data_IF_452747012538
#
_entry.id   IF_452747012538
#
_cell.length_a   1.000
_cell.length_b   1.000
_cell.length_c   1.000
_cell.angle_alpha   90.00
_cell.angle_beta   90.00
_cell.angle_gamma   90.00
#
_symmetry.space_group_name_H-M   'P 1'
#
loop_
_entity.id
_entity.type
_entity.pdbx_description
1 polymer ?
#
# COMPACT_ATOMS: atom_id res chain seq x y z
N UNK A 1 12.68 -6.17 18.06
CA UNK A 1 11.12 -6.46 17.71
C UNK A 1 10.40 -5.16 17.65
N UNK A 2 10.57 -4.40 17.74
CA UNK A 2 10.15 -2.95 17.23
C UNK A 2 10.45 -3.24 15.50
N UNK A 3 10.83 -2.83 14.71
CA UNK A 3 10.80 -3.55 13.31
C UNK A 3 10.21 -4.18 12.61
N UNK A 4 9.40 -5.37 13.45
CA UNK A 4 8.74 -6.39 12.91
C UNK A 4 7.27 -5.79 12.93
N UNK A 5 7.12 -5.09 14.04
CA UNK A 5 5.98 -5.06 14.04
C UNK A 5 5.49 -3.98 13.45
N UNK A 6 6.30 -2.46 13.54
CA UNK A 6 6.61 -1.12 12.72
C UNK A 6 5.78 -1.74 11.41
N UNK A 7 6.78 -2.93 11.23
CA UNK A 7 6.42 -3.50 9.53
C UNK A 7 5.37 -4.06 9.32
N UNK A 8 4.59 -4.63 10.20
CA UNK A 8 3.34 -5.40 10.22
C UNK A 8 2.13 -4.06 10.18
N UNK A 9 2.72 -3.08 11.22
CA UNK A 9 1.80 -2.17 11.60
C UNK A 9 1.56 -0.98 9.99
N UNK A 10 2.58 -0.70 9.15
CA UNK A 10 3.06 -0.84 7.81
C UNK A 10 1.85 -1.50 6.78
N UNK A 11 2.31 -2.96 6.87
CA UNK A 11 0.89 -3.19 5.89
C UNK A 11 -0.42 -3.41 6.21
N UNK A 12 -0.91 -2.75 7.64
CA UNK A 12 -1.73 -3.13 7.93
C UNK A 12 -2.70 -1.63 7.49
N UNK A 13 -1.85 -0.79 7.79
CA UNK A 13 -2.42 0.56 7.71
C UNK A 13 -2.81 0.54 5.92
N UNK A 14 -1.45 0.15 5.31
CA UNK A 14 -1.95 0.20 3.59
C UNK A 14 -2.99 -0.24 3.32
N UNK A 15 -3.19 -1.41 3.98
CA UNK A 15 -4.53 -2.65 3.49
C UNK A 15 -5.66 -1.95 4.20
N UNK A 16 -5.51 -1.05 5.30
CA UNK A 16 -6.76 -0.61 5.35
C UNK A 16 -7.38 0.50 4.58
N UNK A 17 -6.23 1.02 4.46
CA UNK A 17 -6.11 2.46 3.48
C UNK A 17 -6.68 1.85 2.44
N UNK A 18 -6.53 1.01 1.38
CA UNK A 18 -6.60 0.45 0.32
C UNK A 18 -8.37 -0.33 0.53
N UNK A 19 -8.14 -0.73 1.19
CA UNK A 19 -10.12 -1.62 1.42
C UNK A 19 -10.84 0.05 1.64
N UNK A 20 -10.77 0.94 2.18
CA UNK A 20 -11.37 2.44 2.43
C UNK A 20 -11.75 2.59 1.25
N UNK A 21 -10.56 2.83 0.42
CA UNK A 21 -10.73 3.72 -0.92
C UNK A 21 -11.25 2.94 -1.99
N UNK A 22 -11.28 1.17 -1.56
CA UNK A 22 -11.77 0.46 -3.06
C UNK A 22 -13.27 0.33 -2.12
N UNK A 23 -13.69 0.89 -1.37
CA UNK A 23 -15.45 1.41 -0.83
C UNK A 23 -15.79 2.20 -1.17
N UNK A 24 -14.51 3.60 -1.82
CA UNK A 24 -15.33 4.92 -1.67
C UNK A 24 -15.19 4.82 -3.41
N UNK A 25 -14.50 3.95 -4.38
CA UNK A 25 -14.92 4.15 -5.90
C UNK A 25 -16.38 3.70 -6.21
N UNK A 26 -16.25 4.20 -7.19
CA UNK A 26 -17.67 4.89 -7.81
C UNK A 26 -18.08 3.92 -8.78
N UNK A 27 -17.12 3.19 -9.28
CA UNK A 27 -17.46 1.88 -10.04
C UNK A 27 -16.99 0.11 -8.91
N UNK A 28 -18.37 -0.37 -8.84
CA UNK A 28 -17.73 -1.42 -7.74
C UNK A 28 -16.63 -2.65 -8.01
N UNK A 29 -15.19 -1.90 -7.41
CA UNK A 29 -14.00 -1.92 -7.99
C UNK A 29 -13.77 -3.40 -7.88
N UNK A 30 -13.90 -4.54 -6.96
CA UNK A 30 -13.90 -5.80 -6.62
C UNK A 30 -15.27 -6.15 -7.15
N UNK A 31 -15.54 -7.28 -7.77
CA UNK A 31 -16.93 -8.27 -7.35
C UNK A 31 -17.17 -9.69 -7.26
N UNK A 32 -15.49 -9.72 -6.80
CA UNK A 32 -15.42 -11.03 -5.81
C UNK A 32 -15.00 -10.85 -4.55
N UNK A 33 -15.43 -12.18 -3.24
CA UNK A 33 -14.37 -11.68 -2.47
C UNK A 33 -13.04 -12.05 -2.32
N UNK A 34 -12.88 -13.15 -3.11
CA UNK A 34 -11.22 -14.03 -3.59
C UNK A 34 -10.78 -12.25 -3.91
N UNK A 35 -11.02 -11.53 -4.98
CA UNK A 35 -10.48 -10.61 -5.41
C UNK A 35 -10.04 -9.46 -4.39
N UNK A 36 -10.84 -9.62 -3.20
CA UNK A 36 -10.93 -8.55 -1.99
C UNK A 36 -9.77 -8.99 -1.29
N UNK A 37 -9.48 -10.11 -0.95
CA UNK A 37 -8.55 -10.92 -0.03
C UNK A 37 -7.40 -10.81 -0.91
N UNK A 38 -7.51 -10.82 -2.02
CA UNK A 38 -6.35 -10.91 -2.75
C UNK A 38 -5.41 -10.05 -3.09
N UNK A 39 -6.28 -8.65 -3.20
CA UNK A 39 -6.26 -7.09 -3.28
C UNK A 39 -5.79 -6.56 -1.98
N UNK A 40 -5.82 -7.14 -0.72
CA UNK A 40 -6.06 -6.53 0.53
C UNK A 40 -3.96 -7.20 0.90
N UNK A 41 -4.26 -8.78 0.54
CA UNK A 41 -2.44 -9.34 0.74
C UNK A 41 -1.70 -9.43 0.15
N UNK A 42 -2.03 -8.61 -1.15
CA UNK A 42 -0.75 -7.71 -2.32
C UNK A 42 -0.33 -6.46 -1.48
N UNK A 43 -2.05 -5.62 -1.12
CA UNK A 43 -0.88 -4.24 -0.63
C UNK A 43 -0.41 -4.79 0.51
N UNK A 44 -0.70 -5.59 1.77
CA UNK A 44 -0.46 -5.75 2.97
C UNK A 44 1.28 -6.45 2.82
N UNK A 45 2.01 -7.45 1.77
CA UNK A 45 2.83 -7.80 1.60
C UNK A 45 3.79 -6.85 0.78
N UNK A 46 3.24 -5.95 -0.02
CA UNK A 46 4.06 -5.33 -0.68
C UNK A 46 4.74 -4.28 0.11
N UNK A 47 3.70 -3.69 1.21
CA UNK A 47 4.03 -2.26 2.01
C UNK A 47 5.11 -2.72 2.93
N UNK A 48 4.72 -3.97 3.59
CA UNK A 48 5.67 -4.76 4.41
C UNK A 48 6.88 -4.76 4.30
N UNK A 49 7.28 -5.32 2.97
CA UNK A 49 8.38 -5.40 2.56
C UNK A 49 9.04 -4.53 1.92
N UNK A 50 8.90 -3.36 1.43
CA UNK A 50 8.87 -2.09 0.78
C UNK A 50 9.48 -1.01 2.36
N UNK A 51 8.47 -1.20 3.41
CA UNK A 51 8.96 -0.85 4.88
C UNK A 51 10.43 -1.58 5.39
N UNK A 52 10.42 -2.87 5.51
CA UNK A 52 11.55 -3.67 5.93
C UNK A 52 12.88 -3.13 4.86
N UNK A 53 12.50 -2.75 3.40
CA UNK A 53 13.90 -2.56 2.55
C UNK A 53 14.29 -1.23 3.04
N UNK A 54 13.17 -0.46 2.99
CA UNK A 54 13.93 1.07 3.42
C UNK A 54 14.65 1.44 5.01
N UNK A 55 13.82 0.47 5.83
CA UNK A 55 14.27 0.38 7.47
C UNK A 55 15.67 0.25 7.15
N UNK A 56 15.75 -1.76 6.87
CA UNK A 56 16.98 -2.17 6.88
C UNK A 56 18.14 -1.56 6.16
N UNK A 57 17.92 -1.04 5.09
CA UNK A 57 19.05 -0.35 4.41
C UNK A 57 19.08 1.29 5.09
N UNK A 58 18.77 2.05 5.85
CA UNK A 58 18.64 2.70 6.77
C UNK A 58 18.76 4.23 5.78
N UNK A 59 17.49 4.04 4.87
CA UNK A 59 17.39 5.16 3.86
C UNK A 59 16.24 6.51 5.22
N UNK A 60 16.44 6.78 5.66
CA UNK A 60 14.97 7.46 6.00
C UNK A 60 14.58 9.16 5.91
N UNK A 61 14.70 9.09 4.56
CA UNK A 61 14.41 10.09 3.50
C UNK A 61 12.94 10.13 3.81
N UNK A 62 12.28 11.23 3.72
CA UNK A 62 11.06 11.61 3.57
C UNK A 62 10.11 11.34 2.12
N UNK A 63 11.30 11.80 1.45
CA UNK A 63 11.06 11.85 -0.30
C UNK A 63 11.24 10.04 -0.69
N UNK A 64 12.69 10.14 0.16
CA UNK A 64 12.70 8.73 -0.52
C UNK A 64 11.59 7.77 -0.31
N UNK A 65 10.92 7.64 1.01
CA UNK A 65 9.81 7.09 1.24
C UNK A 65 8.40 7.26 0.89
N UNK A 66 8.61 8.29 -0.18
CA UNK A 66 7.03 8.70 -0.69
C UNK A 66 7.25 8.03 -1.84
N UNK A 67 8.68 8.18 -2.51
CA UNK A 67 9.09 8.07 -3.63
C UNK A 67 9.03 6.39 -3.98
N UNK A 68 9.28 5.67 -2.94
CA UNK A 68 9.61 4.14 -2.77
C UNK A 68 7.62 3.14 -2.28
N UNK A 69 6.90 4.08 -1.83
CA UNK A 69 5.55 3.58 -1.71
C UNK A 69 4.89 3.76 -3.04
N UNK A 70 4.86 5.14 -3.53
CA UNK A 70 4.38 5.47 -4.67
C UNK A 70 4.29 4.55 -5.74
N UNK A 71 5.66 4.53 -6.02
CA UNK A 71 6.26 3.43 -7.31
C UNK A 71 5.72 2.21 -6.89
N UNK A 72 6.11 1.49 -5.99
CA UNK A 72 5.36 0.24 -5.76
C UNK A 72 4.00 -0.09 -5.54
N UNK A 73 3.61 0.86 -4.95
CA UNK A 73 1.87 0.76 -5.12
C UNK A 73 1.33 1.05 -6.57
N UNK A 74 2.03 2.02 -7.31
CA UNK A 74 1.21 2.06 -8.84
C UNK A 74 2.08 0.61 -9.49
N UNK A 75 2.88 0.08 -8.79
CA UNK A 75 3.93 -1.14 -9.56
C UNK A 75 2.53 -2.27 -9.49
N UNK A 76 1.98 -2.67 -8.22
CA UNK A 76 1.37 -3.48 -8.00
C UNK A 76 -0.24 -3.37 -8.98
N UNK A 77 -0.80 -1.87 -8.82
CA UNK A 77 -1.53 -1.53 -9.46
C UNK A 77 -1.56 -1.80 -10.99
N UNK A 78 -0.66 -1.77 -11.68
CA UNK A 78 -0.38 -2.09 -13.18
C UNK A 78 0.03 -3.36 -13.42
N UNK A 79 0.59 -4.18 -12.22
CA UNK A 79 1.40 -5.39 -12.72
C UNK A 79 0.27 -6.90 -12.07
N UNK A 80 -0.45 -6.27 -10.83
CA UNK A 80 -0.04 -7.89 -9.89
C UNK A 80 -2.17 -7.41 -10.26
N UNK A 81 -2.58 -6.08 -9.86
CA UNK A 81 -4.28 -6.09 -9.86
C UNK A 81 -4.36 -6.59 -11.05
N UNK A 82 -4.56 -6.43 -12.50
CA UNK A 82 -4.70 -7.08 -13.48
C UNK A 82 -4.88 -8.59 -13.45
N UNK A 83 -4.03 -9.52 -13.13
CA UNK A 83 -3.71 -10.63 -12.43
C UNK A 83 -4.80 -11.25 -11.66
N UNK A 84 -5.52 -10.35 -11.11
CA UNK A 84 -6.51 -10.52 -9.84
C UNK A 84 -7.66 -10.61 -10.77
N UNK A 85 -8.62 -12.22 -10.68
CA UNK A 85 -10.27 -12.07 -10.98
C UNK A 85 -10.99 -11.49 -10.48
N UNK A 86 -11.40 -10.34 -10.83
CA UNK A 86 -12.54 -9.28 -10.94
C UNK A 86 -12.41 -7.76 -9.74
N UNK A 87 -10.74 -7.64 -10.10
CA UNK A 87 -10.27 -6.41 -9.59
C UNK A 87 -10.49 -5.17 -10.85
N UNK A 88 -11.77 -4.91 -10.69
CA UNK A 88 -11.51 -3.39 -12.00
C UNK A 88 -11.15 -2.27 -11.14
N UNK A 89 -10.51 -1.82 -10.96
CA UNK A 89 -10.35 -0.30 -10.46
C UNK A 89 -10.23 0.75 -11.28
N UNK A 90 -10.14 2.17 -11.84
CA UNK A 90 -10.60 2.77 -12.76
C UNK A 90 -8.82 3.27 -12.22
N UNK A 91 -8.40 2.89 -13.63
CA UNK A 91 -6.74 3.79 -13.56
C UNK A 91 -6.21 4.54 -12.96
N UNK A 92 -6.77 5.68 -12.52
CA UNK A 92 -6.61 7.07 -12.00
C UNK A 92 -6.78 6.93 -10.36
N UNK A 93 -7.39 6.00 -10.21
CA UNK A 93 -7.44 5.33 -8.26
C UNK A 93 -6.26 4.50 -8.09
N UNK A 94 -6.48 3.60 -8.95
CA UNK A 94 -5.24 2.57 -8.83
C UNK A 94 -3.66 3.08 -8.96
N UNK A 95 -3.51 4.31 -9.83
CA UNK A 95 -1.99 4.50 -9.73
C UNK A 95 -2.04 6.48 -9.24
N UNK A 96 -3.10 7.10 -9.00
CA UNK A 96 -2.55 8.08 -8.34
C UNK A 96 -3.22 8.06 -7.05
N UNK A 97 -4.90 7.55 -6.54
CA UNK A 97 -5.44 8.06 -5.38
C UNK A 97 -4.84 6.95 -4.80
N UNK A 98 -4.76 5.93 -4.62
CA UNK A 98 -4.54 4.70 -3.77
C UNK A 98 -3.27 5.14 -3.23
N UNK A 99 -2.06 5.01 -4.08
CA UNK A 99 -0.58 4.87 -3.85
C UNK A 99 -0.66 6.26 -3.21
N UNK A 100 -0.65 7.37 -3.55
CA UNK A 100 -0.52 8.76 -2.78
C UNK A 100 -1.85 8.87 -1.37
N UNK A 101 -2.59 8.06 -0.99
CA UNK A 101 -2.74 8.09 0.73
C UNK A 101 -2.12 7.08 1.26
N UNK A 102 -1.98 5.80 0.55
CA UNK A 102 -0.83 4.62 1.25
C UNK A 102 0.11 5.41 1.57
N UNK A 103 0.98 6.07 0.50
CA UNK A 103 2.22 6.94 1.22
C UNK A 103 2.25 7.84 2.41
N UNK A 104 0.93 8.25 2.05
CA UNK A 104 0.87 9.49 3.56
C UNK A 104 0.64 8.87 4.49
N UNK A 105 -0.32 7.39 4.84
CA UNK A 105 -0.48 6.91 5.82
C UNK A 105 1.68 6.28 6.73
N UNK A 106 1.95 5.71 5.39
CA UNK A 106 3.05 4.96 5.60
C UNK A 106 4.18 6.35 6.28
N UNK A 107 3.87 7.18 5.77
CA UNK A 107 5.50 8.29 6.56
C UNK A 107 4.65 9.14 7.69
N UNK A 108 3.33 8.97 7.99
CA UNK A 108 2.82 9.41 8.95
C UNK A 108 3.16 8.17 9.94
N UNK A 109 3.39 7.07 10.22
CA UNK A 109 3.34 5.53 11.11
C UNK A 109 5.03 6.18 11.11
N UNK A 110 5.55 6.22 10.06
CA UNK A 110 7.50 6.56 10.26
C UNK A 110 7.75 7.44 10.96
N UNK A 111 6.77 8.62 10.83
CA UNK A 111 7.13 9.55 12.14
C UNK A 111 6.45 9.37 13.21
N UNK A 112 5.43 8.55 13.85
CA UNK A 112 4.99 8.27 15.02
C UNK A 112 5.73 7.45 15.73
N UNK A 113 6.47 6.61 14.95
CA UNK A 113 7.27 5.33 15.44
C UNK A 113 8.94 6.05 16.21
N UNK A 114 9.05 7.11 15.63
CA UNK A 114 10.33 7.66 15.59
C UNK A 114 11.78 7.31 14.61
N UNK A 115 11.06 6.82 13.70
CA UNK A 115 12.12 6.36 12.48
C UNK A 115 12.58 7.70 11.44
N UNK A 116 11.62 8.42 11.35
CA UNK A 116 11.74 10.15 10.53
C UNK A 116 12.86 10.94 11.40
#
# INVERSE_FOLDING_TARGET
>A
MQFIFDAIACGLLASLTWLGLVWISTDRPISSGRAWVQGVGIVAITNIFTWIALVGLNLRLIPVWVISFLLMNAAIARLAFPLCEGIQIPLIWAIVIHPILISAMGILLGGAVGFL
#
